data_IF_221806613595
#
_entry.id   IF_221806613595
#
_cell.length_a   1.000
_cell.length_b   1.000
_cell.length_c   1.000
_cell.angle_alpha   90.00
_cell.angle_beta   90.00
_cell.angle_gamma   90.00
#
_symmetry.space_group_name_H-M   'P 1'
#
loop_
_entity.id
_entity.type
_entity.pdbx_description
1 polymer ?
#
# COMPACT_ATOMS: atom_id res chain seq x y z
N UNK A 1 -15.48 7.73 7.01
CA UNK A 1 -14.29 7.50 6.26
C UNK A 1 -14.71 6.67 5.14
N UNK A 2 -14.46 6.41 4.26
CA UNK A 2 -14.23 5.17 3.12
C UNK A 2 -13.10 4.51 3.01
N UNK A 3 -12.84 3.43 2.84
CA UNK A 3 -12.11 2.57 3.09
C UNK A 3 -11.83 1.72 1.76
N UNK A 4 -10.66 1.08 1.23
CA UNK A 4 -10.43 -0.06 0.15
C UNK A 4 -9.98 0.68 -1.24
N UNK A 5 -10.15 2.34 -1.30
CA UNK A 5 -9.69 2.77 -2.16
C UNK A 5 -8.35 1.65 -3.03
N UNK A 6 -7.69 1.80 -2.64
CA UNK A 6 -6.11 1.11 -2.99
C UNK A 6 -6.50 0.19 -4.28
N UNK A 7 -8.00 -0.62 -3.93
CA UNK A 7 -8.16 -1.39 -5.37
C UNK A 7 -8.14 -0.89 -6.32
N UNK A 8 -8.66 0.10 -6.40
CA UNK A 8 -9.33 1.19 -7.46
C UNK A 8 -8.28 1.79 -8.53
N UNK A 9 -6.66 1.48 -7.99
CA UNK A 9 -5.42 2.05 -8.46
C UNK A 9 -5.54 3.08 -9.25
N UNK A 10 -5.46 3.45 -10.39
CA UNK A 10 -5.34 4.17 -11.30
C UNK A 10 -6.79 5.91 -11.06
N UNK A 11 -7.71 4.40 -10.80
CA UNK A 11 -9.24 5.46 -10.29
C UNK A 11 -9.65 6.06 -9.15
N UNK A 12 -8.59 5.51 -8.21
CA UNK A 12 -8.80 6.10 -6.66
C UNK A 12 -9.10 7.41 -6.93
N UNK A 13 -8.16 8.35 -7.25
CA UNK A 13 -8.40 9.51 -7.37
C UNK A 13 -9.57 10.00 -7.48
N UNK A 14 -10.50 9.64 -8.50
CA UNK A 14 -11.92 9.79 -9.10
C UNK A 14 -12.93 9.73 -8.78
N UNK A 15 -12.75 8.31 -7.87
CA UNK A 15 -13.75 7.58 -7.27
C UNK A 15 -13.80 8.86 -6.10
N UNK A 16 -12.49 8.28 -5.14
CA UNK A 16 -12.38 9.38 -4.32
C UNK A 16 -13.12 10.84 -4.17
N UNK A 17 -13.19 11.31 -5.04
CA UNK A 17 -13.30 12.38 -5.58
C UNK A 17 -15.06 13.10 -5.39
N UNK A 18 -15.79 12.01 -6.35
CA UNK A 18 -16.90 11.52 -6.28
C UNK A 18 -17.64 11.30 -5.19
N UNK A 19 -17.29 10.53 -4.48
CA UNK A 19 -18.05 9.74 -3.12
C UNK A 19 -17.72 11.09 -2.29
N UNK A 20 -16.67 12.05 -1.86
CA UNK A 20 -16.65 13.26 -1.15
C UNK A 20 -17.58 14.59 -1.92
N UNK A 21 -17.87 14.37 -2.98
CA UNK A 21 -18.89 15.65 -3.69
C UNK A 21 -19.76 15.47 -3.58
N UNK A 22 -20.36 13.98 -3.50
CA UNK A 22 -21.44 13.49 -2.91
C UNK A 22 -22.24 13.50 -1.63
N UNK A 23 -21.51 13.97 -1.16
CA UNK A 23 -21.36 13.96 0.67
C UNK A 23 -21.87 12.53 1.07
N UNK A 24 -21.34 11.75 0.35
CA UNK A 24 -21.06 9.58 0.60
C UNK A 24 -20.22 9.53 1.91
N UNK A 25 -19.11 10.23 1.64
CA UNK A 25 -18.41 10.54 2.69
C UNK A 25 -17.42 11.76 2.91
N UNK A 26 -16.67 11.83 4.35
CA UNK A 26 -16.13 13.38 4.67
C UNK A 26 -14.54 13.37 3.87
N UNK A 27 -14.33 11.70 4.05
CA UNK A 27 -13.01 11.16 4.40
C UNK A 27 -12.35 9.99 3.40
N UNK A 28 -10.95 9.79 2.66
CA UNK A 28 -11.49 8.18 2.03
C UNK A 28 -9.47 8.34 2.81
N UNK A 29 -9.40 7.16 3.47
CA UNK A 29 -8.29 6.59 3.90
C UNK A 29 -7.69 5.20 2.70
N UNK A 30 -6.39 5.92 2.65
CA UNK A 30 -6.01 5.08 1.87
C UNK A 30 -5.18 4.49 2.78
N UNK A 31 -4.71 3.17 2.43
CA UNK A 31 -3.97 2.05 3.24
C UNK A 31 -2.76 1.23 1.95
N UNK A 32 -2.77 0.63 1.55
CA UNK A 32 -1.80 -0.10 0.51
C UNK A 32 -1.35 0.41 -0.41
N UNK A 33 -1.65 1.60 -1.01
CA UNK A 33 -0.83 2.58 -1.80
C UNK A 33 -0.43 3.57 -1.17
N UNK A 34 -0.59 3.51 0.39
CA UNK A 34 0.43 4.48 1.23
C UNK A 34 1.67 3.72 1.24
N UNK A 35 1.95 2.16 1.47
CA UNK A 35 3.12 1.49 1.25
C UNK A 35 4.40 1.66 0.04
N UNK A 36 3.07 1.47 -1.35
CA UNK A 36 4.04 1.47 -2.60
C UNK A 36 3.80 3.05 -3.38
N UNK A 37 3.73 4.32 -2.31
CA UNK A 37 3.70 5.85 -3.07
C UNK A 37 3.11 6.50 -1.99
N UNK A 38 4.01 6.60 -0.71
CA UNK A 38 4.43 6.96 0.45
C UNK A 38 3.80 8.72 0.01
N UNK A 39 3.96 9.18 -0.91
CA UNK A 39 4.17 10.78 -1.30
C UNK A 39 2.53 10.86 -1.79
N UNK A 40 1.85 9.95 -2.46
CA UNK A 40 0.95 10.03 -3.08
C UNK A 40 -0.16 11.39 -3.14
N UNK A 41 -0.32 11.65 -1.34
CA UNK A 41 -1.17 12.99 -1.59
C UNK A 41 -0.65 14.13 -1.88
N UNK A 42 0.94 14.32 -1.83
CA UNK A 42 1.51 15.16 -2.44
C UNK A 42 1.34 15.50 -4.05
N UNK A 43 1.45 13.88 -4.70
CA UNK A 43 1.96 13.84 -6.28
C UNK A 43 0.83 14.43 -6.81
N UNK A 44 -1.03 13.69 -6.09
CA UNK A 44 -2.17 14.16 -6.38
C UNK A 44 -2.67 15.65 -6.52
N UNK A 45 -1.77 16.22 -5.15
CA UNK A 45 -1.91 18.07 -5.57
C UNK A 45 -1.68 18.21 -6.32
N UNK A 46 0.23 18.12 -6.71
CA UNK A 46 0.71 18.79 -8.00
C UNK A 46 -0.15 18.29 -9.02
N UNK A 47 -0.03 17.31 -9.98
CA UNK A 47 -0.42 16.62 -10.96
C UNK A 47 -1.92 16.20 -10.88
N UNK A 48 -2.56 16.03 -10.06
CA UNK A 48 -3.90 15.79 -10.28
C UNK A 48 -4.53 14.11 -10.79
N UNK A 49 -3.41 13.00 -10.84
CA UNK A 49 -3.29 11.77 -11.11
C UNK A 49 -1.87 11.27 -9.93
N UNK A 50 -1.94 9.59 -10.26
CA UNK A 50 -1.13 9.49 -9.36
C UNK A 50 -0.24 8.68 -10.77
N UNK A 51 0.68 7.72 -10.18
CA UNK A 51 1.75 7.53 -10.99
C UNK A 51 1.65 5.96 -11.09
N UNK A 52 1.12 5.21 -12.36
CA UNK A 52 0.37 3.87 -12.53
C UNK A 52 2.05 3.23 -11.92
N UNK A 53 3.01 3.28 -12.43
CA UNK A 53 4.39 2.48 -11.40
C UNK A 53 4.93 2.71 -10.44
N UNK A 54 4.02 3.03 -9.97
CA UNK A 54 4.05 3.52 -7.90
C UNK A 54 2.93 3.17 -7.55
N UNK A 55 1.52 2.70 -7.95
CA UNK A 55 0.34 2.54 -7.16
C UNK A 55 0.14 0.72 -7.30
N UNK A 56 -0.22 0.49 -6.03
CA UNK A 56 -0.46 -0.78 -5.51
C UNK A 56 -1.04 -1.36 -6.66
N UNK A 57 -0.30 -2.74 -6.82
CA UNK A 57 -0.83 -4.05 -7.54
C UNK A 57 -1.80 -5.26 -7.14
N UNK A 58 -2.43 -4.61 -5.96
CA UNK A 58 -3.06 -5.54 -5.10
C UNK A 58 -2.13 -6.90 -4.88
N UNK A 59 -0.83 -7.08 -5.03
CA UNK A 59 0.15 -8.32 -4.83
C UNK A 59 -0.04 -9.23 -3.57
N UNK A 60 -0.59 -8.12 -2.43
CA UNK A 60 -0.46 -9.31 -0.93
C UNK A 60 0.85 -9.12 -0.36
N UNK A 61 1.91 -9.30 -0.54
CA UNK A 61 2.81 -9.10 -0.53
C UNK A 61 3.18 -8.41 1.22
N UNK A 62 2.35 -6.92 1.33
CA UNK A 62 2.67 -6.18 2.72
C UNK A 62 1.69 -7.25 3.89
N UNK A 63 0.92 -7.51 3.60
CA UNK A 63 0.06 -9.01 4.52
C UNK A 63 0.84 -9.93 4.02
N UNK A 64 0.92 -10.90 3.64
CA UNK A 64 1.72 -11.67 3.43
C UNK A 64 3.08 -11.51 4.32
N UNK A 65 3.96 -10.57 4.36
CA UNK A 65 5.01 -10.16 5.07
C UNK A 65 4.80 -10.13 6.75
N UNK A 66 3.67 -8.97 6.78
CA UNK A 66 2.73 -8.68 8.44
C UNK A 66 2.62 -10.31 9.20
N UNK A 67 1.69 -11.11 7.89
CA UNK A 67 1.38 -12.28 8.95
C UNK A 67 2.47 -13.23 8.99
N UNK A 68 3.82 -12.92 8.32
CA UNK A 68 4.58 -14.18 8.62
C UNK A 68 5.28 -14.25 10.21
N UNK A 69 5.14 -15.28 10.99
CA UNK A 69 5.23 -15.61 12.32
C UNK A 69 6.60 -16.10 12.66
N UNK A 70 7.27 -16.53 11.63
CA UNK A 70 8.46 -16.93 11.94
C UNK A 70 9.50 -15.54 11.85
N UNK A 71 9.60 -15.03 13.25
CA UNK A 71 10.59 -13.85 13.19
C UNK A 71 10.40 -13.67 15.02
N UNK A 72 11.47 -13.50 15.67
CA UNK A 72 11.72 -13.76 16.94
C UNK A 72 10.64 -12.64 18.00
N UNK A 73 9.60 -11.42 17.20
CA UNK A 73 9.14 -10.81 17.94
C UNK A 73 7.79 -11.14 17.52
N UNK A 74 7.20 -13.00 16.50
CA UNK A 74 6.21 -13.08 16.20
C UNK A 74 5.24 -12.22 14.88
N UNK A 75 6.38 -11.79 14.56
CA UNK A 75 5.39 -11.01 12.98
C UNK A 75 6.94 -10.49 12.88
N UNK A 76 6.99 -10.09 11.24
CA UNK A 76 7.55 -9.10 10.61
C UNK A 76 6.88 -7.66 10.45
N UNK A 77 7.69 -6.52 9.89
CA UNK A 77 7.01 -5.57 10.00
C UNK A 77 6.53 -5.30 8.46
N UNK A 78 5.81 -4.19 8.15
CA UNK A 78 4.80 -4.26 7.10
C UNK A 78 5.02 -3.07 6.18
N UNK A 79 5.16 -3.94 5.23
CA UNK A 79 5.87 -2.98 3.95
C UNK A 79 5.61 -3.34 2.96
N UNK A 80 5.96 -2.76 1.58
CA UNK A 80 5.92 -2.69 -0.17
C UNK A 80 7.17 -3.42 -0.88
N UNK A 81 7.50 -4.55 -0.34
CA UNK A 81 8.75 -5.36 -1.35
C UNK A 81 8.64 -5.25 -2.72
N UNK A 82 7.84 -4.96 -3.67
CA UNK A 82 8.33 -4.97 -4.87
C UNK A 82 8.40 -2.75 -5.05
N UNK A 83 7.92 -2.17 -4.16
CA UNK A 83 7.97 -0.74 -4.32
C UNK A 83 8.99 -0.42 -3.89
N UNK A 84 9.45 -0.63 -2.73
CA UNK A 84 10.46 -0.29 -1.41
C UNK A 84 11.04 -1.66 -1.30
N UNK A 85 11.87 -1.54 -2.38
CA UNK A 85 12.96 -3.06 -2.46
C UNK A 85 14.36 -3.24 -1.16
N UNK A 86 14.68 -1.91 -1.04
CA UNK A 86 15.72 -1.50 -0.70
C UNK A 86 15.28 -2.02 0.70
N UNK A 87 14.66 -1.55 1.32
CA UNK A 87 14.18 -1.72 2.54
C UNK A 87 13.47 -3.32 2.74
N UNK A 88 12.62 -3.20 2.00
CA UNK A 88 11.55 -4.54 2.67
C UNK A 88 12.06 -5.80 1.44
N UNK A 89 13.11 -5.85 0.48
CA UNK A 89 12.75 -7.59 -0.30
C UNK A 89 14.31 -8.20 0.56
N UNK A 90 15.09 -7.66 1.12
CA UNK A 90 16.06 -8.54 2.26
C UNK A 90 14.86 -9.40 3.08
N UNK A 91 13.60 -8.74 3.97
CA UNK A 91 12.94 -8.89 4.93
C UNK A 91 11.78 -10.20 4.50
N UNK A 92 11.66 -9.82 2.92
CA UNK A 92 10.50 -10.58 2.05
C UNK A 92 11.49 -11.83 1.78
N UNK A 93 12.66 -11.95 1.62
CA UNK A 93 13.82 -13.13 1.47
C UNK A 93 13.88 -13.87 2.35
N UNK A 94 14.00 -13.17 3.86
CA UNK A 94 13.95 -14.10 4.88
C UNK A 94 12.37 -14.46 5.08
N UNK A 95 11.67 -14.14 5.25
CA UNK A 95 10.48 -14.77 5.01
C UNK A 95 10.38 -16.39 4.39
N UNK A 96 10.38 -16.15 3.17
CA UNK A 96 10.79 -16.99 1.63
C UNK A 96 11.75 -18.04 2.36
N UNK A 97 12.74 -18.20 2.96
CA UNK A 97 13.84 -18.90 3.56
C UNK A 97 13.32 -19.62 4.72
N UNK A 98 12.22 -19.41 5.21
CA UNK A 98 11.79 -19.86 6.76
C UNK A 98 11.74 -19.46 7.78
N UNK A 99 12.77 -17.95 7.56
CA UNK A 99 12.50 -16.87 8.63
C UNK A 99 13.44 -17.24 10.02
N UNK A 100 14.35 -16.74 9.59
CA UNK A 100 15.52 -17.33 10.07
C UNK A 100 16.38 -18.80 10.06
N UNK A 101 17.07 -19.02 9.87
CA UNK A 101 17.58 -20.87 10.13
C UNK A 101 17.35 -20.72 11.60
#
# INVERSE_FOLDING_TARGET
>A
VGSGYSWLQDFLPQVAAAQVASGAMNLVGVGRLSLSHPDFAATLRAEGRLHRKQICRTFSYCTNLMRAKNHPLGQYPTGCPPFDREIYQPLWKEVQEGGTP
#
